data_IF_349039933130
#
_entry.id   IF_349039933130
#
_cell.length_a   1.000
_cell.length_b   1.000
_cell.length_c   1.000
_cell.angle_alpha   90.00
_cell.angle_beta   90.00
_cell.angle_gamma   90.00
#
_symmetry.space_group_name_H-M   'P 1'
#
loop_
_entity.id
_entity.type
_entity.pdbx_description
1 polymer ?
#
# COMPACT_ATOMS: atom_id res chain seq x y z
N UNK A 1 6.88 -11.99 -2.59
CA UNK A 1 6.42 -11.00 -3.38
C UNK A 1 7.46 -9.90 -3.77
N UNK A 2 7.82 -9.87 -5.03
CA UNK A 2 8.85 -8.62 -5.17
C UNK A 2 7.99 -7.48 -6.00
N UNK A 3 6.49 -7.82 -6.27
CA UNK A 3 6.34 -7.13 -7.87
C UNK A 3 6.22 -5.70 -6.83
N UNK A 4 6.97 -4.93 -7.50
CA UNK A 4 7.54 -3.19 -7.86
C UNK A 4 5.87 -2.74 -8.21
N UNK A 5 5.09 -1.39 -7.66
CA UNK A 5 4.06 -0.61 -7.20
C UNK A 5 3.86 -0.15 -8.93
N UNK A 6 4.90 0.22 -8.95
CA UNK A 6 5.20 1.26 -10.13
C UNK A 6 5.64 0.48 -11.47
N UNK A 7 6.50 -0.80 -11.50
CA UNK A 7 7.38 -0.96 -12.31
C UNK A 7 6.43 -2.56 -13.00
N UNK A 8 5.73 -3.39 -12.28
CA UNK A 8 4.98 -4.21 -12.82
C UNK A 8 3.38 -4.15 -12.89
N UNK A 9 3.38 -2.81 -11.95
CA UNK A 9 1.21 -2.92 -12.04
C UNK A 9 1.09 -1.43 -12.51
N UNK A 10 2.45 -0.92 -12.97
CA UNK A 10 2.28 1.06 -13.76
C UNK A 10 1.54 1.79 -13.10
N UNK A 11 1.25 1.62 -11.83
CA UNK A 11 0.80 2.51 -10.75
C UNK A 11 1.53 3.70 -10.74
N UNK A 12 1.00 4.76 -10.71
CA UNK A 12 1.52 5.94 -10.10
C UNK A 12 1.53 6.30 -9.09
N UNK A 13 2.16 7.24 -8.39
CA UNK A 13 2.29 7.84 -7.35
C UNK A 13 0.66 7.88 -6.74
N UNK A 14 -0.27 8.33 -7.45
CA UNK A 14 -1.34 8.79 -7.19
C UNK A 14 -2.30 7.30 -7.09
N UNK A 15 -2.36 6.30 -7.59
CA UNK A 15 -3.21 4.99 -7.69
C UNK A 15 -2.44 4.18 -6.44
N UNK A 16 -1.33 4.51 -5.72
CA UNK A 16 -0.82 4.28 -4.92
C UNK A 16 -1.72 4.25 -3.37
N UNK A 17 -2.10 5.93 -3.31
CA UNK A 17 -2.95 6.54 -2.80
C UNK A 17 -4.46 5.96 -2.42
N UNK A 18 -5.00 5.69 -3.73
CA UNK A 18 -6.21 5.20 -3.94
C UNK A 18 -6.23 3.42 -3.52
N UNK A 19 -5.45 2.86 -3.57
CA UNK A 19 -5.14 1.61 -3.22
C UNK A 19 -5.07 1.53 -1.45
N UNK A 20 -4.48 2.19 -0.99
CA UNK A 20 -4.40 2.56 0.82
C UNK A 20 -5.28 3.11 1.07
N UNK A 21 -6.43 3.85 0.19
CA UNK A 21 -8.05 4.54 0.64
C UNK A 21 -8.65 3.08 1.17
N UNK A 22 -8.80 2.68 -0.25
CA UNK A 22 -9.39 1.62 -0.29
C UNK A 22 -8.91 0.44 0.36
N UNK A 23 -8.16 -0.03 1.39
CA UNK A 23 -7.59 -0.86 2.33
C UNK A 23 -8.08 -0.02 3.42
N UNK A 24 -7.65 1.15 4.14
CA UNK A 24 -8.21 1.57 5.02
C UNK A 24 -9.89 1.37 5.12
N UNK A 25 -10.55 1.74 4.40
CA UNK A 25 -11.92 1.79 4.52
C UNK A 25 -12.35 0.10 4.56
N UNK A 26 -12.08 -1.06 3.93
CA UNK A 26 -12.02 -2.13 3.63
C UNK A 26 -11.96 -2.71 4.98
N UNK A 27 -10.98 -2.36 5.88
CA UNK A 27 -10.41 -3.23 6.60
C UNK A 27 -11.14 -2.55 8.02
N UNK A 28 -11.06 -0.91 8.14
CA UNK A 28 -11.59 0.00 9.21
C UNK A 28 -9.91 0.40 9.65
N UNK A 29 -9.05 0.24 9.04
CA UNK A 29 -7.59 0.83 9.40
C UNK A 29 -7.06 2.18 8.98
N UNK A 30 -6.12 2.69 9.71
CA UNK A 30 -5.09 4.02 9.24
C UNK A 30 -4.30 3.93 9.44
N UNK A 31 -3.47 4.18 7.57
CA UNK A 31 -2.60 3.96 7.59
C UNK A 31 -1.58 5.82 7.28
N UNK A 32 -0.70 5.85 8.17
CA UNK A 32 -0.29 7.18 8.11
C UNK A 32 0.82 7.06 6.63
N UNK A 33 0.89 8.22 6.34
CA UNK A 33 1.53 8.83 5.12
C UNK A 33 3.35 8.30 4.75
N UNK A 34 3.91 8.55 6.55
CA UNK A 34 5.14 8.18 6.60
C UNK A 34 5.44 6.68 6.33
N UNK A 35 4.56 5.78 6.30
CA UNK A 35 4.38 4.27 6.62
C UNK A 35 3.99 4.15 5.23
N UNK A 36 3.60 4.88 4.48
CA UNK A 36 3.69 4.91 2.68
C UNK A 36 4.66 4.77 2.00
N UNK A 37 5.50 5.92 2.58
CA UNK A 37 6.37 6.26 1.95
C UNK A 37 7.54 4.89 2.21
N UNK A 38 7.60 4.14 3.01
CA UNK A 38 8.58 2.84 2.92
C UNK A 38 7.74 1.97 2.23
N UNK A 39 6.35 1.60 1.59
CA UNK A 39 6.05 0.71 0.84
C UNK A 39 6.44 0.95 -0.84
N UNK A 40 7.04 0.07 -1.14
CA UNK A 40 7.64 -0.32 -2.76
C UNK A 40 7.18 -1.07 -3.54
N UNK A 41 6.88 -2.19 -2.97
CA UNK A 41 6.05 -3.35 -3.03
C UNK A 41 4.76 -4.27 -2.63
N UNK A 42 4.13 -4.71 -3.56
CA UNK A 42 2.58 -5.02 -3.04
C UNK A 42 3.42 -5.93 -2.11
N UNK A 43 4.71 -6.72 -1.50
CA UNK A 43 4.83 -7.64 -0.26
C UNK A 43 4.86 -6.36 1.07
N UNK A 44 5.08 -5.54 0.62
CA UNK A 44 5.47 -4.46 1.96
C UNK A 44 4.40 -3.97 2.20
N UNK A 45 3.53 -3.70 1.06
CA UNK A 45 1.72 -3.17 1.52
C UNK A 45 1.29 -3.84 2.38
N UNK A 46 1.53 -5.42 1.70
CA UNK A 46 0.59 -6.35 2.82
C UNK A 46 0.95 -6.85 3.90
N UNK A 47 2.28 -6.81 4.24
CA UNK A 47 3.25 -6.76 5.69
C UNK A 47 2.54 -5.71 6.36
N UNK A 48 2.34 -4.25 5.80
CA UNK A 48 2.21 -3.13 6.61
C UNK A 48 0.27 -3.40 6.88
N UNK A 49 -0.38 -3.33 5.81
CA UNK A 49 -1.87 -4.33 6.02
C UNK A 49 -1.58 -5.11 7.43
N UNK A 50 -1.13 -6.51 7.10
CA UNK A 50 -0.66 -7.35 8.33
C UNK A 50 -0.56 -6.52 9.60
N UNK A 51 0.29 -5.81 9.86
CA UNK A 51 0.63 -5.16 10.95
C UNK A 51 -0.58 -4.62 11.62
N UNK A 52 -1.59 -3.83 11.35
CA UNK A 52 -2.53 -3.01 11.49
C UNK A 52 -3.98 -3.88 11.53
N UNK A 53 -4.03 -5.08 11.56
CA UNK A 53 -5.02 -6.18 11.79
C UNK A 53 -4.90 -6.93 12.78
#
# INVERSE_FOLDING_TARGET
MEAKLEEDLEIDSLGIVEVVMAFEDEFEIEIDDEELSDVSTVGQAVSLLHSKI
#
